data_IF_472593525399
#
_entry.id   IF_472593525399
#
_cell.length_a   1.000
_cell.length_b   1.000
_cell.length_c   1.000
_cell.angle_alpha   90.00
_cell.angle_beta   90.00
_cell.angle_gamma   90.00
#
_symmetry.space_group_name_H-M   'P 1'
#
loop_
_entity.id
_entity.type
_entity.pdbx_description
1 polymer ?
#
# COMPACT_ATOMS: atom_id res chain seq x y z
N UNK A 1 4.92 -1.63 -28.90
CA UNK A 1 4.74 -2.31 -30.79
C UNK A 1 5.99 -2.22 -31.28
N UNK A 2 7.02 -1.16 -31.20
CA UNK A 2 8.59 -1.96 -31.90
C UNK A 2 9.06 -2.75 -31.25
N UNK A 3 8.85 -2.54 -29.55
CA UNK A 3 9.60 -3.93 -28.69
C UNK A 3 9.62 -4.65 -28.57
N UNK A 4 8.06 -4.88 -29.42
CA UNK A 4 7.12 -6.22 -29.33
C UNK A 4 7.63 -6.42 -31.33
N UNK A 5 8.15 -5.81 -32.07
CA UNK A 5 8.25 -6.58 -33.30
C UNK A 5 10.20 -6.60 -32.82
N UNK A 6 10.97 -6.42 -32.24
CA UNK A 6 12.46 -6.49 -31.52
C UNK A 6 12.15 -8.07 -31.31
N UNK A 7 11.16 -8.49 -30.17
CA UNK A 7 10.60 -10.15 -30.14
C UNK A 7 10.88 -10.47 -30.73
N UNK A 8 9.82 -10.08 -32.13
CA UNK A 8 9.62 -10.65 -33.20
C UNK A 8 10.94 -11.15 -33.89
N UNK A 9 11.81 -10.06 -34.00
CA UNK A 9 13.15 -10.35 -34.82
C UNK A 9 14.07 -11.54 -34.04
N UNK A 10 14.00 -11.56 -32.59
CA UNK A 10 14.64 -12.24 -31.81
C UNK A 10 14.49 -13.82 -31.88
N UNK A 11 12.74 -13.90 -32.26
CA UNK A 11 12.35 -15.27 -32.68
C UNK A 11 12.05 -15.61 -34.02
N UNK A 12 13.44 -15.12 -34.64
CA UNK A 12 13.48 -15.10 -36.32
C UNK A 12 12.55 -15.13 -37.35
N UNK A 13 11.02 -15.07 -36.71
CA UNK A 13 10.32 -14.29 -37.56
C UNK A 13 10.21 -13.19 -38.17
N UNK A 14 10.66 -12.37 -38.04
CA UNK A 14 11.18 -10.87 -38.90
C UNK A 14 12.37 -10.46 -39.08
N UNK A 15 13.16 -9.89 -39.83
CA UNK A 15 14.56 -9.44 -40.12
C UNK A 15 14.97 -8.50 -39.66
N UNK A 16 15.71 -7.95 -38.96
CA UNK A 16 16.80 -6.75 -38.11
C UNK A 16 16.14 -5.89 -39.04
N UNK A 17 16.92 -5.85 -40.07
CA UNK A 17 17.35 -4.53 -41.05
C UNK A 17 16.24 -4.56 -41.85
N UNK A 18 14.78 -5.16 -41.89
CA UNK A 18 13.30 -4.27 -42.71
C UNK A 18 12.74 -3.75 -41.82
N UNK A 19 12.65 -4.80 -40.73
CA UNK A 19 11.85 -4.13 -39.61
C UNK A 19 12.56 -3.06 -39.10
N UNK A 20 13.69 -2.42 -38.58
CA UNK A 20 13.79 -0.94 -38.69
C UNK A 20 13.42 -0.06 -40.13
N UNK A 21 13.51 -0.78 -41.37
CA UNK A 21 13.58 0.45 -42.25
C UNK A 21 11.92 0.55 -42.53
N UNK A 22 11.31 -0.76 -42.18
CA UNK A 22 9.77 -0.33 -42.26
C UNK A 22 9.07 0.17 -41.16
N UNK A 23 9.41 0.09 -40.17
CA UNK A 23 9.28 0.71 -38.51
C UNK A 23 9.51 2.57 -38.91
N UNK A 24 10.68 2.84 -39.81
CA UNK A 24 11.37 3.84 -39.89
C UNK A 24 10.76 4.80 -40.70
N UNK A 25 10.06 3.88 -41.75
CA UNK A 25 9.08 4.79 -42.48
C UNK A 25 7.82 4.94 -42.32
N UNK A 26 7.41 3.97 -41.41
CA UNK A 26 5.88 4.93 -41.14
C UNK A 26 6.11 5.67 -39.72
N UNK A 27 7.04 6.07 -39.14
CA UNK A 27 7.04 6.85 -38.19
C UNK A 27 7.50 8.21 -39.02
N UNK A 28 8.72 8.33 -39.95
CA UNK A 28 8.67 9.59 -40.70
C UNK A 28 7.51 9.58 -41.67
N UNK A 29 7.05 9.12 -42.14
CA UNK A 29 5.62 9.64 -42.66
C UNK A 29 4.69 10.21 -41.77
N UNK A 30 4.41 9.47 -40.51
CA UNK A 30 3.70 9.80 -39.38
C UNK A 30 3.58 11.20 -39.25
N UNK A 31 5.20 11.49 -38.43
CA UNK A 31 5.44 12.91 -38.81
C UNK A 31 5.59 14.32 -39.59
N UNK A 32 5.64 13.82 -40.45
CA UNK A 32 5.65 14.41 -41.91
C UNK A 32 3.76 14.74 -42.22
N UNK A 33 3.42 13.80 -42.15
CA UNK A 33 1.98 14.24 -41.62
C UNK A 33 1.43 15.40 -40.93
N UNK A 34 2.05 15.00 -39.70
CA UNK A 34 1.26 16.03 -38.40
C UNK A 34 1.88 17.50 -38.90
N UNK A 35 2.98 17.46 -39.36
CA UNK A 35 3.86 19.10 -39.46
C UNK A 35 2.93 19.54 -40.61
N UNK A 36 2.63 18.86 -42.28
CA UNK A 36 1.93 19.28 -42.93
C UNK A 36 -0.06 20.09 -41.95
N UNK A 37 -0.08 18.72 -41.14
CA UNK A 37 -1.52 19.16 -40.54
C UNK A 37 -1.14 20.59 -39.17
N UNK A 38 -0.45 20.39 -39.14
CA UNK A 38 0.13 21.75 -38.36
C UNK A 38 0.34 23.14 -39.76
N UNK A 39 1.21 23.07 -40.64
CA UNK A 39 1.04 23.94 -41.31
C UNK A 39 -0.53 24.85 -42.46
N UNK A 40 -0.93 23.80 -42.46
CA UNK A 40 -2.35 23.87 -42.90
C UNK A 40 -3.11 24.19 -41.75
N UNK A 41 -3.49 24.01 -40.61
CA UNK A 41 -4.72 24.83 -39.32
C UNK A 41 -4.12 26.15 -39.48
N UNK A 42 -3.16 26.15 -39.34
CA UNK A 42 -2.32 27.69 -38.68
C UNK A 42 -2.70 27.74 -37.04
N UNK A 43 -2.12 29.16 -36.89
CA UNK A 43 -1.98 29.67 -35.23
C UNK A 43 -3.91 29.84 -35.19
N UNK A 44 -4.58 30.33 -36.00
CA UNK A 44 -5.77 31.24 -35.49
C UNK A 44 -6.53 29.66 -35.12
N UNK A 45 -6.65 28.24 -36.21
CA UNK A 45 -7.42 27.29 -35.85
C UNK A 45 -7.51 26.42 -34.42
N UNK A 46 -5.64 26.80 -34.15
CA UNK A 46 -5.00 26.24 -32.85
C UNK A 46 -5.81 26.85 -31.71
N UNK A 47 -5.70 28.50 -31.98
CA UNK A 47 -6.16 29.08 -30.74
C UNK A 47 -7.57 28.88 -30.44
N UNK A 48 -8.46 28.72 -31.66
CA UNK A 48 -10.08 28.59 -31.25
C UNK A 48 -10.46 27.59 -30.78
N UNK A 49 -9.60 26.05 -31.30
CA UNK A 49 -10.08 24.10 -31.00
C UNK A 49 -9.25 23.81 -30.34
N UNK A 50 -7.93 24.46 -29.84
CA UNK A 50 -6.69 23.64 -29.50
C UNK A 50 -7.09 23.01 -27.61
N UNK A 51 -7.93 23.44 -27.24
CA UNK A 51 -8.43 23.24 -25.97
C UNK A 51 -8.78 21.72 -25.54
N UNK A 52 -9.55 21.40 -26.86
CA UNK A 52 -10.41 19.88 -26.98
C UNK A 52 -9.36 18.88 -27.60
N UNK A 53 -8.01 19.26 -28.06
CA UNK A 53 -6.79 18.30 -28.63
C UNK A 53 -5.83 18.28 -27.58
N UNK A 54 -5.82 18.36 -26.27
CA UNK A 54 -4.65 18.29 -25.81
C UNK A 54 -3.43 19.48 -26.29
N UNK A 55 -3.82 20.10 -27.20
CA UNK A 55 -2.84 21.44 -27.60
C UNK A 55 -3.16 22.65 -26.94
N UNK A 56 -3.35 23.02 -25.84
CA UNK A 56 -4.15 24.29 -25.26
C UNK A 56 -2.71 25.25 -25.21
N UNK A 57 -3.07 26.31 -25.30
CA UNK A 57 -1.98 27.69 -25.30
C UNK A 57 -1.06 27.25 -24.49
N UNK A 58 -1.44 27.29 -23.12
CA UNK A 58 -0.01 27.01 -22.28
C UNK A 58 0.79 26.40 -22.45
N UNK A 59 0.41 25.16 -23.15
CA UNK A 59 1.79 23.66 -23.85
C UNK A 59 2.53 24.13 -24.99
N UNK A 60 1.53 25.59 -25.94
CA UNK A 60 2.35 25.88 -26.46
C UNK A 60 3.32 26.84 -26.42
N UNK A 61 2.79 27.88 -25.53
CA UNK A 61 4.04 28.49 -24.70
C UNK A 61 4.82 28.00 -24.38
N UNK A 62 4.81 26.70 -23.12
CA UNK A 62 6.05 25.91 -22.78
C UNK A 62 6.85 25.29 -23.94
N UNK A 63 6.43 24.77 -24.87
CA UNK A 63 7.01 24.59 -26.26
C UNK A 63 7.70 25.82 -26.75
N UNK A 64 7.27 27.28 -26.90
CA UNK A 64 7.96 28.17 -27.25
C UNK A 64 9.15 28.25 -26.52
N UNK A 65 9.10 28.81 -25.20
CA UNK A 65 10.29 28.92 -24.21
C UNK A 65 11.21 27.53 -24.30
N UNK A 66 10.61 26.32 -24.24
CA UNK A 66 11.81 25.52 -24.56
C UNK A 66 12.39 25.34 -26.06
N UNK A 67 12.03 25.80 -27.19
CA UNK A 67 12.65 26.00 -28.39
C UNK A 67 13.67 27.37 -28.27
N UNK A 68 13.16 28.41 -27.73
CA UNK A 68 14.00 29.45 -27.36
C UNK A 68 15.26 29.46 -26.33
N UNK A 69 15.29 28.38 -25.41
CA UNK A 69 16.02 27.68 -24.35
C UNK A 69 17.11 26.82 -25.44
N UNK A 70 16.65 25.90 -26.09
CA UNK A 70 17.54 24.53 -26.64
C UNK A 70 17.61 24.55 -28.63
N UNK A 71 17.16 25.78 -28.66
CA UNK A 71 16.80 25.32 -30.48
C UNK A 71 16.29 24.49 -31.47
N UNK A 72 16.47 24.32 -32.38
CA UNK A 72 16.25 23.08 -33.28
C UNK A 72 16.83 21.78 -32.32
N UNK A 73 17.76 21.63 -31.88
CA UNK A 73 18.42 20.23 -31.14
C UNK A 73 17.09 19.50 -30.26
N UNK A 74 16.09 20.40 -29.97
CA UNK A 74 14.82 20.27 -29.03
C UNK A 74 14.25 18.61 -29.60
N UNK A 75 14.05 19.10 -31.23
CA UNK A 75 13.49 18.18 -32.09
C UNK A 75 13.61 16.69 -31.63
N UNK A 76 15.05 16.66 -31.77
CA UNK A 76 16.18 15.43 -31.57
C UNK A 76 15.06 14.59 -30.08
N UNK A 77 15.53 15.75 -28.68
CA UNK A 77 15.19 15.09 -27.49
C UNK A 77 13.90 14.78 -27.91
N UNK A 78 13.02 15.44 -28.22
CA UNK A 78 11.69 15.56 -27.50
C UNK A 78 10.69 14.12 -28.07
N UNK A 79 11.61 13.70 -28.86
CA UNK A 79 11.38 11.98 -30.00
C UNK A 79 11.45 11.03 -28.50
N UNK A 80 12.51 10.95 -27.57
CA UNK A 80 12.04 10.72 -26.00
C UNK A 80 11.50 10.94 -24.89
N UNK A 81 10.50 11.63 -25.65
CA UNK A 81 9.77 12.81 -23.93
C UNK A 81 8.57 12.35 -24.75
N UNK A 82 7.86 11.30 -23.66
CA UNK A 82 6.00 10.99 -23.90
C UNK A 82 5.28 11.53 -24.39
N UNK A 83 4.35 11.91 -24.93
CA UNK A 83 3.18 13.24 -24.76
C UNK A 83 3.36 14.34 -26.16
N UNK A 84 5.21 14.62 -25.44
CA UNK A 84 5.66 15.65 -26.27
C UNK A 84 6.30 15.62 -27.75
N UNK A 85 7.17 14.50 -28.01
CA UNK A 85 7.11 14.15 -29.54
C UNK A 85 5.66 14.00 -30.78
N UNK A 86 4.37 14.04 -29.93
CA UNK A 86 3.21 13.99 -30.57
C UNK A 86 2.99 15.34 -30.83
N UNK A 87 3.07 16.48 -30.33
CA UNK A 87 2.98 17.57 -30.05
C UNK A 87 4.29 18.27 -31.21
N UNK A 88 5.09 18.26 -31.16
CA UNK A 88 6.63 19.11 -31.78
C UNK A 88 5.64 19.09 -33.52
N UNK A 89 6.15 17.68 -33.84
CA UNK A 89 5.60 18.13 -35.07
C UNK A 89 4.40 19.66 -35.53
N UNK A 90 3.21 19.27 -34.70
CA UNK A 90 1.92 20.35 -35.28
C UNK A 90 2.25 21.58 -34.63
N UNK A 91 3.21 21.64 -34.09
CA UNK A 91 4.13 23.04 -33.40
C UNK A 91 4.42 23.78 -34.33
N UNK A 92 6.20 22.58 -34.91
CA UNK A 92 6.71 23.24 -36.13
C UNK A 92 5.92 23.42 -37.42
N UNK A 93 4.57 22.89 -37.58
CA UNK A 93 4.05 23.00 -38.89
C UNK A 93 3.20 24.85 -38.67
N UNK A 94 2.71 24.91 -37.18
CA UNK A 94 2.13 25.96 -37.08
C UNK A 94 3.30 26.97 -36.64
N UNK A 95 4.08 26.89 -36.18
CA UNK A 95 5.09 28.33 -36.17
C UNK A 95 5.56 28.72 -37.75
N UNK A 96 5.48 27.53 -38.63
CA UNK A 96 6.06 27.67 -40.37
C UNK A 96 8.01 27.71 -40.11
N UNK A 97 8.21 26.86 -39.11
CA UNK A 97 9.84 25.97 -39.80
C UNK A 97 10.36 25.54 -40.63
N UNK A 98 11.03 26.00 -41.49
CA UNK A 98 11.33 25.75 -42.60
C UNK A 98 11.95 23.69 -42.44
N UNK A 99 10.41 22.77 -43.40
CA UNK A 99 10.55 21.61 -43.09
C UNK A 99 11.52 20.93 -43.06
N UNK A 100 12.88 21.59 -44.02
CA UNK A 100 14.21 21.06 -43.95
C UNK A 100 14.94 21.25 -43.04
N UNK A 101 14.79 21.81 -41.98
CA UNK A 101 15.07 21.66 -40.86
C UNK A 101 14.56 20.83 -39.69
N UNK A 102 12.94 20.98 -39.89
CA UNK A 102 12.38 19.92 -39.02
C UNK A 102 12.73 18.61 -39.55
N UNK A 103 12.92 18.31 -40.58
CA UNK A 103 12.95 16.60 -40.65
C UNK A 103 14.38 16.48 -40.94
N UNK A 104 15.40 17.03 -40.63
CA UNK A 104 17.03 16.71 -40.19
C UNK A 104 16.59 16.10 -38.43
N UNK A 105 16.22 17.17 -38.12
CA UNK A 105 16.25 17.04 -36.78
C UNK A 105 15.00 15.49 -35.79
N UNK A 106 13.87 15.84 -36.60
CA UNK A 106 12.89 14.78 -36.54
C UNK A 106 13.35 13.01 -36.94
N UNK A 107 13.97 13.43 -38.32
CA UNK A 107 14.32 11.95 -38.83
C UNK A 107 14.90 11.46 -38.23
N UNK A 108 16.36 12.22 -37.90
CA UNK A 108 17.35 11.30 -37.05
C UNK A 108 17.26 10.78 -35.58
N UNK A 109 15.98 11.67 -35.28
CA UNK A 109 15.48 11.26 -33.91
C UNK A 109 14.79 10.22 -34.19
N UNK A 110 13.76 9.98 -34.92
CA UNK A 110 13.01 8.96 -35.32
C UNK A 110 13.60 7.61 -35.87
N UNK A 111 15.02 7.76 -36.64
CA UNK A 111 15.28 6.50 -36.86
C UNK A 111 16.70 5.94 -35.46
N UNK A 112 16.72 6.82 -35.00
CA UNK A 112 17.76 6.66 -33.61
C UNK A 112 16.70 5.70 -32.53
N UNK A 113 15.00 6.57 -32.50
CA UNK A 113 14.55 5.74 -31.49
C UNK A 113 14.28 4.30 -32.19
N UNK A 114 13.61 4.18 -33.17
CA UNK A 114 13.28 2.88 -33.57
C UNK A 114 14.30 1.67 -33.68
N UNK A 115 15.72 2.23 -34.03
CA UNK A 115 16.57 1.29 -33.61
C UNK A 115 16.72 0.93 -32.40
N UNK A 116 16.94 1.89 -31.72
CA UNK A 116 17.01 1.48 -30.23
C UNK A 116 16.61 0.43 -29.40
N UNK A 117 14.71 0.55 -29.67
CA UNK A 117 13.85 0.23 -29.01
C UNK A 117 13.89 -1.52 -30.04
N UNK A 118 13.52 -1.64 -31.32
CA UNK A 118 14.11 -2.78 -31.79
C UNK A 118 15.16 -3.39 -31.76
N UNK A 119 15.93 -3.10 -31.21
CA UNK A 119 17.63 -4.04 -30.60
C UNK A 119 17.31 -4.28 -28.98
N UNK A 120 16.85 -3.17 -28.37
CA UNK A 120 16.13 -3.61 -27.21
C UNK A 120 15.44 -4.63 -27.03
N UNK A 121 14.75 -4.52 -27.63
CA UNK A 121 13.44 -5.87 -28.22
C UNK A 121 14.33 -7.01 -28.25
N UNK A 122 15.41 -7.11 -29.12
CA UNK A 122 15.68 -8.30 -29.61
C UNK A 122 16.84 -8.96 -28.17
N UNK A 123 17.51 -8.02 -27.61
CA UNK A 123 18.47 -8.49 -26.72
C UNK A 123 17.52 -8.78 -25.58
N UNK A 124 16.31 -8.24 -25.21
CA UNK A 124 15.51 -8.56 -24.31
C UNK A 124 14.24 -9.96 -24.30
N UNK A 125 14.21 -10.54 -25.16
CA UNK A 125 13.44 -11.30 -26.00
C UNK A 125 13.35 -12.30 -24.91
N UNK A 126 13.87 -13.01 -23.95
CA UNK A 126 13.68 -14.21 -23.40
C UNK A 126 12.68 -13.67 -22.41
N UNK A 127 13.20 -12.40 -21.80
CA UNK A 127 12.85 -12.29 -20.36
C UNK A 127 11.58 -10.89 -20.10
N UNK A 128 10.99 -10.79 -21.88
CA UNK A 128 10.43 -9.51 -22.03
C UNK A 128 8.74 -9.89 -21.52
N UNK A 129 8.55 -10.82 -21.45
CA UNK A 129 6.94 -11.58 -20.75
C UNK A 129 6.95 -10.90 -19.31
N UNK A 130 7.69 -11.80 -19.04
CA UNK A 130 7.87 -11.71 -17.08
C UNK A 130 7.99 -10.45 -16.72
N UNK A 131 8.68 -9.47 -17.13
CA UNK A 131 9.16 -8.00 -16.78
C UNK A 131 8.19 -6.86 -17.16
N UNK A 132 7.03 -7.18 -18.39
CA UNK A 132 5.93 -6.34 -19.17
C UNK A 132 4.71 -6.34 -18.42
N UNK A 133 4.40 -7.48 -17.43
CA UNK A 133 3.74 -7.40 -16.54
C UNK A 133 4.19 -6.49 -15.44
N UNK A 134 4.51 -7.32 -14.61
CA UNK A 134 5.69 -6.57 -13.64
C UNK A 134 6.04 -4.80 -13.83
N UNK A 135 6.50 -4.53 -14.85
CA UNK A 135 7.04 -3.18 -14.69
C UNK A 135 5.90 -2.30 -14.98
N UNK A 136 5.11 -3.29 -15.95
CA UNK A 136 3.75 -1.79 -16.30
C UNK A 136 2.74 -1.63 -15.03
N UNK A 137 2.40 -2.57 -14.52
CA UNK A 137 1.80 -2.31 -12.58
C UNK A 137 3.06 -1.49 -11.42
N UNK A 138 4.51 -1.87 -11.76
CA UNK A 138 5.31 -1.00 -11.18
C UNK A 138 4.79 0.73 -11.51
N UNK A 139 5.44 1.11 -13.08
CA UNK A 139 5.00 2.18 -13.22
C UNK A 139 3.82 2.76 -13.40
N UNK A 140 2.56 2.36 -13.55
CA UNK A 140 1.49 2.89 -13.09
C UNK A 140 1.32 3.36 -11.65
N UNK A 141 1.97 2.56 -10.94
CA UNK A 141 1.41 2.48 -9.06
C UNK A 141 2.57 3.93 -8.79
N UNK A 142 3.82 3.99 -9.69
CA UNK A 142 4.35 5.12 -9.58
C UNK A 142 4.39 6.45 -9.97
N UNK A 143 3.72 6.35 -11.71
CA UNK A 143 3.14 7.52 -11.52
C UNK A 143 1.77 8.17 -10.77
N UNK A 144 0.58 7.16 -10.60
CA UNK A 144 -0.15 7.44 -9.49
C UNK A 144 0.24 7.89 -8.30
N UNK A 145 1.20 7.49 -7.45
CA UNK A 145 2.03 7.26 -6.36
C UNK A 145 2.75 8.94 -6.45
N UNK A 146 3.72 9.48 -7.84
CA UNK A 146 4.18 10.93 -7.78
C UNK A 146 3.30 11.96 -8.69
N UNK A 147 2.25 11.53 -9.36
CA UNK A 147 1.02 12.36 -9.43
C UNK A 147 0.31 13.07 -8.02
N UNK A 148 -0.25 11.88 -6.95
CA UNK A 148 -0.63 12.32 -5.99
C UNK A 148 0.49 12.96 -5.07
N UNK A 149 1.75 12.97 -4.93
CA UNK A 149 2.74 13.40 -4.23
C UNK A 149 3.01 15.11 -4.88
N UNK A 150 3.12 14.85 -6.00
CA UNK A 150 2.98 16.47 -6.52
C UNK A 150 1.54 17.37 -6.53
N UNK A 151 0.18 16.25 -6.55
CA UNK A 151 -0.83 17.29 -6.54
C UNK A 151 -0.85 17.45 -4.47
N UNK A 152 -0.55 16.63 -3.45
CA UNK A 152 -0.84 17.03 -2.17
C UNK A 152 0.98 17.90 -1.87
N UNK A 153 1.80 18.40 -2.38
CA UNK A 153 3.11 19.18 -2.46
C UNK A 153 2.59 20.33 -2.95
N UNK A 154 1.38 20.55 -4.01
CA UNK A 154 0.84 21.76 -4.80
C UNK A 154 -0.10 22.70 -3.59
N UNK A 155 -1.11 21.40 -3.53
CA UNK A 155 -1.95 21.55 -2.76
C UNK A 155 -1.76 22.20 -1.01
N UNK A 156 -0.55 21.64 -0.65
CA UNK A 156 -0.47 21.66 1.26
C UNK A 156 0.38 23.14 0.77
N UNK A 157 1.98 23.74 -0.34
CA UNK A 157 2.27 25.03 -1.08
C UNK A 157 1.19 25.96 -1.52
N UNK A 158 -0.27 25.87 -2.19
CA UNK A 158 -0.94 26.75 -2.44
C UNK A 158 -2.11 27.08 -1.02
N UNK A 159 -2.29 26.08 -0.12
CA UNK A 159 -3.44 25.79 1.10
C UNK A 159 -3.38 26.07 2.00
N UNK A 160 -1.86 25.97 2.15
CA UNK A 160 -1.03 25.96 3.96
C UNK A 160 -1.86 26.12 4.88
N UNK A 161 -2.07 27.64 4.67
CA UNK A 161 -2.87 28.22 6.18
C UNK A 161 -4.62 27.42 6.22
N UNK A 162 -4.99 27.53 4.91
CA UNK A 162 -6.15 27.09 4.69
C UNK A 162 -6.45 25.44 5.22
N UNK A 163 -5.69 24.83 5.07
CA UNK A 163 -5.60 23.32 5.23
C UNK A 163 -5.11 23.06 6.86
N UNK A 164 -4.34 24.15 7.38
CA UNK A 164 -3.83 24.11 8.92
C UNK A 164 -5.46 24.55 9.56
N UNK A 165 -6.04 25.56 9.27
CA UNK A 165 -7.53 26.33 9.55
C UNK A 165 -8.50 25.03 9.28
N UNK A 166 -8.81 24.27 8.68
CA UNK A 166 -9.59 23.39 7.89
C UNK A 166 -9.07 22.11 9.40
N UNK A 167 -7.88 21.69 9.51
CA UNK A 167 -7.37 21.14 10.41
C UNK A 167 -7.76 21.05 11.71
N UNK A 168 -7.30 22.55 12.40
CA UNK A 168 -7.46 22.92 13.26
C UNK A 168 -9.37 22.97 13.47
N UNK A 169 -10.23 23.51 12.28
CA UNK A 169 -11.42 23.57 12.32
C UNK A 169 -11.88 22.21 12.86
N UNK A 170 -11.74 21.13 12.20
CA UNK A 170 -11.77 19.34 12.07
C UNK A 170 -11.67 18.66 12.78
N UNK A 171 -10.15 19.48 13.87
CA UNK A 171 -10.03 18.99 15.00
C UNK A 171 -10.82 19.45 16.03
N UNK A 172 -11.31 20.87 16.12
CA UNK A 172 -11.86 21.61 17.16
C UNK A 172 -13.48 21.11 16.97
N UNK A 173 -13.80 21.05 16.44
CA UNK A 173 -15.31 20.35 15.94
C UNK A 173 -15.55 18.72 15.61
N UNK A 174 -14.17 18.46 15.74
CA UNK A 174 -14.08 16.87 16.50
C UNK A 174 -14.33 16.80 17.65
N UNK A 175 -13.84 17.95 18.26
CA UNK A 175 -13.72 18.23 19.74
C UNK A 175 -14.97 18.42 20.25
N UNK A 176 -15.98 19.57 19.56
CA UNK A 176 -17.00 19.98 19.69
C UNK A 176 -18.25 18.81 19.63
N UNK A 177 -18.23 17.95 18.35
CA UNK A 177 -18.86 16.52 18.17
C UNK A 177 -18.54 15.55 19.56
N UNK A 178 -17.36 15.41 19.71
CA UNK A 178 -16.80 14.59 21.00
C UNK A 178 -17.42 15.27 22.31
N UNK A 179 -17.98 16.45 22.43
CA UNK A 179 -18.57 16.83 23.68
C UNK A 179 -20.06 16.72 23.62
N UNK A 180 -20.37 16.48 22.55
CA UNK A 180 -22.10 16.11 22.15
C UNK A 180 -22.15 14.65 22.05
N UNK A 181 -21.50 13.83 21.97
CA UNK A 181 -21.90 12.50 22.05
C UNK A 181 -20.84 12.37 23.05
N UNK A 182 -21.89 12.09 24.55
CA UNK A 182 -21.01 11.77 25.50
C UNK A 182 -20.41 10.32 25.18
N UNK A 183 -18.96 10.76 26.28
CA UNK A 183 -18.05 9.52 26.18
C UNK A 183 -18.35 7.95 25.21
N UNK A 184 -19.30 7.39 25.67
CA UNK A 184 -19.89 6.39 25.64
C UNK A 184 -20.10 5.99 24.39
N UNK A 185 -20.74 6.77 24.11
CA UNK A 185 -20.74 6.75 22.14
C UNK A 185 -19.85 6.87 21.47
N UNK A 186 -18.79 7.82 21.64
CA UNK A 186 -18.10 7.60 20.77
C UNK A 186 -17.16 6.46 21.40
N UNK A 187 -16.54 6.04 22.15
CA UNK A 187 -16.09 4.44 22.34
C UNK A 187 -16.76 3.56 21.59
N UNK A 188 -18.16 3.25 21.53
CA UNK A 188 -19.01 2.77 20.51
C UNK A 188 -18.44 2.62 18.97
N UNK A 189 -18.81 3.99 18.89
CA UNK A 189 -18.69 4.18 17.62
C UNK A 189 -17.09 4.05 17.21
N UNK A 190 -16.19 4.76 17.59
CA UNK A 190 -15.24 3.96 17.18
C UNK A 190 -14.62 2.55 17.48
N UNK A 191 -14.93 1.91 18.27
CA UNK A 191 -14.43 0.23 18.42
C UNK A 191 -15.51 -0.28 17.22
N UNK A 192 -16.58 0.53 16.86
CA UNK A 192 -17.10 -0.21 15.95
C UNK A 192 -16.48 -0.18 14.36
N UNK A 193 -15.95 1.03 14.33
CA UNK A 193 -14.94 1.61 13.32
C UNK A 193 -13.91 0.94 12.72
N UNK A 194 -12.68 0.66 13.89
CA UNK A 194 -12.16 -0.33 13.85
C UNK A 194 -12.42 -1.37 14.02
N UNK A 195 -13.28 -2.45 14.06
CA UNK A 195 -13.87 -3.58 13.74
C UNK A 195 -13.93 -3.56 12.00
N UNK A 196 -14.57 -2.86 11.82
CA UNK A 196 -15.04 -2.71 10.37
C UNK A 196 -13.53 -2.79 9.56
N UNK A 197 -13.11 -2.03 9.96
CA UNK A 197 -11.57 -1.37 9.10
C UNK A 197 -10.63 -2.81 9.36
N UNK A 198 -10.26 -3.45 10.59
CA UNK A 198 -9.49 -4.67 10.41
C UNK A 198 -10.47 -5.70 9.98
N UNK A 199 -11.95 -5.96 10.10
CA UNK A 199 -12.52 -6.79 9.16
C UNK A 199 -11.81 -6.87 7.67
N UNK A 200 -12.57 -5.73 6.95
CA UNK A 200 -11.97 -5.60 5.66
C UNK A 200 -10.84 -5.67 5.34
N UNK A 201 -9.57 -5.36 6.46
CA UNK A 201 -7.85 -6.03 6.17
C UNK A 201 -7.93 -7.80 6.15
N UNK A 202 -8.96 -8.21 6.95
CA UNK A 202 -8.83 -9.64 7.13
C UNK A 202 -9.44 -10.25 5.39
N UNK A 203 -10.36 -9.69 5.54
CA UNK A 203 -10.80 -9.96 3.80
C UNK A 203 -9.99 -10.07 2.63
N UNK A 204 -9.50 -8.74 2.50
CA UNK A 204 -8.39 -8.92 1.91
C UNK A 204 -6.91 -9.42 2.11
N UNK A 205 -6.97 -10.27 3.11
CA UNK A 205 -5.85 -11.38 3.46
C UNK A 205 -6.08 -12.85 3.27
N UNK A 206 -7.69 -13.09 3.68
CA UNK A 206 -7.68 -14.25 2.89
C UNK A 206 -8.40 -14.63 1.29
N UNK A 207 -8.48 -13.37 0.73
CA UNK A 207 -8.30 -13.07 -0.62
C UNK A 207 -6.92 -13.16 -0.89
N UNK A 208 -5.73 -12.97 -0.41
CA UNK A 208 -4.39 -13.17 -0.83
C UNK A 208 -4.36 -14.67 -0.68
N UNK A 209 -4.65 -15.03 0.78
CA UNK A 209 -4.45 -16.73 0.75
C UNK A 209 -5.20 -17.59 -0.16
N UNK A 210 -6.42 -17.34 -0.45
CA UNK A 210 -6.77 -17.90 -1.74
C UNK A 210 -6.10 -18.00 -2.94
N UNK A 211 -5.95 -16.65 -3.15
CA UNK A 211 -5.23 -16.63 -4.17
C UNK A 211 -3.92 -16.91 -4.64
N UNK A 212 -3.13 -17.09 -3.44
CA UNK A 212 -1.85 -17.92 -3.49
C UNK A 212 -0.54 -16.75 -3.58
N UNK A 213 -1.40 -15.29 -2.98
CA UNK A 213 -0.53 -14.04 -3.57
C UNK A 213 0.76 -14.38 -2.03
N UNK A 214 1.00 -14.24 -0.98
CA UNK A 214 1.09 -14.26 0.06
C UNK A 214 2.89 -14.67 -0.42
N UNK A 215 3.08 -15.35 -0.92
CA UNK A 215 4.93 -15.67 -1.59
C UNK A 215 5.86 -14.92 -1.61
N UNK A 216 5.76 -13.32 -2.30
CA UNK A 216 6.19 -12.72 -2.69
C UNK A 216 6.69 -11.61 -1.46
N UNK A 217 5.38 -11.42 -0.69
CA UNK A 217 5.38 -10.99 0.87
C UNK A 217 6.36 -11.55 1.58
N UNK A 218 6.33 -13.21 1.75
CA UNK A 218 6.56 -13.89 2.94
C UNK A 218 8.15 -13.99 2.49
N UNK A 219 8.53 -13.94 0.77
CA UNK A 219 9.79 -13.93 0.80
C UNK A 219 10.80 -12.60 1.50
N UNK A 220 10.25 -11.48 0.69
CA UNK A 220 11.13 -9.82 0.81
C UNK A 220 10.99 -10.08 2.37
N UNK A 221 9.60 -9.93 3.33
CA UNK A 221 9.92 -9.97 4.85
C UNK A 221 10.67 -11.10 5.33
N UNK A 222 10.75 -12.10 5.00
CA UNK A 222 11.79 -12.87 6.08
C UNK A 222 13.00 -12.30 5.62
N UNK A 223 13.56 -12.12 4.73
CA UNK A 223 15.26 -11.81 4.33
C UNK A 223 14.99 -10.11 4.87
N UNK A 224 14.43 -9.43 5.20
CA UNK A 224 14.37 -7.90 5.45
C UNK A 224 14.94 -8.37 6.99
N UNK A 225 13.69 -8.96 7.87
CA UNK A 225 13.99 -9.41 8.95
C UNK A 225 15.58 -10.49 9.64
N UNK A 226 15.84 -10.98 8.88
CA UNK A 226 17.41 -11.52 8.79
C UNK A 226 18.65 -10.16 8.52
N UNK A 227 18.47 -9.29 7.39
CA UNK A 227 18.98 -8.84 7.41
C UNK A 227 19.28 -7.81 7.92
N UNK A 228 18.34 -6.94 8.80
CA UNK A 228 18.04 -5.77 9.82
C UNK A 228 18.43 -6.72 11.39
N UNK A 229 17.83 -7.77 11.82
CA UNK A 229 18.46 -8.16 13.07
C UNK A 229 19.47 -9.84 12.89
N UNK A 230 20.98 -9.02 13.16
CA UNK A 230 21.78 -10.03 12.53
C UNK A 230 21.66 -11.11 13.56
N UNK A 231 22.89 -12.28 13.60
CA UNK A 231 22.98 -13.34 14.63
C UNK A 231 23.42 -12.54 16.03
N UNK A 232 23.69 -11.36 16.49
CA UNK A 232 23.76 -10.81 18.09
C UNK A 232 22.52 -10.61 18.33
N UNK A 233 21.28 -10.49 17.90
CA UNK A 233 20.44 -10.73 18.75
C UNK A 233 19.36 -12.02 18.43
N UNK A 234 20.29 -13.28 18.41
CA UNK A 234 19.81 -14.51 18.24
C UNK A 234 19.44 -14.58 19.80
N UNK A 235 19.80 -14.78 21.22
CA UNK A 235 19.47 -14.93 22.62
C UNK A 235 18.10 -13.85 22.93
N UNK A 236 18.15 -12.81 22.44
CA UNK A 236 17.11 -11.45 22.80
C UNK A 236 15.92 -12.06 22.08
N UNK A 237 15.73 -12.51 20.35
CA UNK A 237 14.93 -13.08 19.72
C UNK A 237 14.23 -14.36 20.50
N UNK A 238 14.93 -15.43 21.20
CA UNK A 238 14.62 -16.09 21.94
C UNK A 238 13.60 -15.66 22.87
N UNK A 239 14.28 -14.49 23.96
CA UNK A 239 13.82 -14.20 25.25
C UNK A 239 12.01 -13.52 24.58
N UNK A 240 12.45 -13.05 23.24
CA UNK A 240 11.31 -12.32 22.60
C UNK A 240 9.99 -13.63 22.27
N UNK A 241 10.66 -14.80 21.91
CA UNK A 241 9.36 -16.09 21.56
C UNK A 241 8.87 -16.24 22.74
N UNK A 242 9.05 -16.17 24.36
CA UNK A 242 8.67 -16.64 25.63
C UNK A 242 7.63 -15.21 25.77
N UNK A 243 7.31 -14.31 24.84
CA UNK A 243 5.95 -13.33 24.98
C UNK A 243 4.75 -14.34 24.53
N UNK A 244 4.70 -15.39 23.50
CA UNK A 244 3.98 -16.17 23.30
C UNK A 244 3.65 -16.98 23.72
N UNK A 245 4.27 -17.37 25.18
CA UNK A 245 4.63 -18.16 26.01
C UNK A 245 3.26 -18.40 26.95
N UNK A 246 2.28 -19.74 27.04
CA UNK A 246 0.91 -19.65 27.89
C UNK A 246 1.21 -19.06 29.28
N UNK A 247 2.20 -19.09 29.66
CA UNK A 247 2.64 -19.10 30.97
C UNK A 247 2.98 -16.52 31.16
N UNK A 248 3.17 -16.57 30.36
CA UNK A 248 3.07 -15.13 30.47
C UNK A 248 1.87 -14.87 30.28
N UNK A 249 0.66 -15.30 28.71
CA UNK A 249 -0.60 -14.80 28.99
C UNK A 249 -1.41 -15.19 30.14
N UNK A 250 -1.24 -16.08 30.65
CA UNK A 250 -2.09 -16.58 32.10
C UNK A 250 -1.81 -15.38 32.82
N UNK A 251 -0.44 -14.95 33.09
CA UNK A 251 -0.30 -14.07 34.68
C UNK A 251 -0.51 -12.40 33.93
N UNK A 252 -0.90 -12.33 32.61
CA UNK A 252 -1.61 -10.88 32.69
C UNK A 252 -3.25 -10.83 32.72
N UNK A 253 -3.55 -12.01 32.62
CA UNK A 253 -4.96 -12.56 32.78
C UNK A 253 -5.51 -12.83 33.97
N UNK A 254 -4.58 -13.30 34.85
CA UNK A 254 -4.81 -13.47 36.58
C UNK A 254 -4.23 -11.64 37.01
N UNK A 255 -3.45 -10.86 36.73
CA UNK A 255 -3.54 -9.57 36.80
C UNK A 255 -4.65 -8.81 36.56
N UNK A 256 -5.06 -8.67 35.35
CA UNK A 256 -6.35 -8.44 35.16
C UNK A 256 -7.32 -8.58 35.92
N UNK A 257 -7.53 -10.05 36.15
CA UNK A 257 -8.78 -10.35 36.92
C UNK A 257 -8.97 -9.95 38.60
N UNK A 258 -7.63 -9.42 38.90
CA UNK A 258 -6.81 -8.83 40.02
C UNK A 258 -7.76 -7.24 40.28
N UNK A 259 -6.85 -6.64 39.10
CA UNK A 259 -7.59 -5.30 38.73
C UNK A 259 -8.93 -4.96 38.45
N UNK A 260 -9.91 -6.06 38.16
CA UNK A 260 -11.38 -5.94 37.86
C UNK A 260 -11.77 -6.46 39.28
N UNK A 261 -11.39 -7.48 40.16
CA UNK A 261 -11.91 -7.63 41.43
C UNK A 261 -12.08 -6.59 42.26
N UNK A 262 -10.53 -5.67 42.17
CA UNK A 262 -10.60 -4.38 43.11
C UNK A 262 -11.01 -3.01 42.69
N UNK A 263 -11.29 -2.60 41.64
CA UNK A 263 -11.43 -1.74 40.95
C UNK A 263 -12.79 -1.40 39.99
N UNK A 264 -13.11 -2.96 39.10
CA UNK A 264 -14.94 -2.69 38.65
C UNK A 264 -15.65 -2.15 39.42
N UNK A 265 -16.01 -1.59 38.20
CA UNK A 265 -17.65 -1.27 38.74
C UNK A 265 -18.55 -2.19 38.55
N UNK A 266 -18.59 -2.92 37.13
CA UNK A 266 -19.47 -3.96 36.61
C UNK A 266 -18.60 -5.37 36.43
N UNK A 267 -17.73 -5.82 37.95
CA UNK A 267 -17.20 -6.86 38.20
C UNK A 267 -17.50 -8.42 37.01
N UNK A 268 -18.65 -8.62 37.24
CA UNK A 268 -19.82 -9.69 36.70
C UNK A 268 -19.40 -9.70 35.19
N UNK A 269 -19.82 -8.83 34.76
CA UNK A 269 -19.92 -8.47 33.45
C UNK A 269 -18.08 -8.39 32.64
N UNK A 270 -16.98 -7.78 33.18
CA UNK A 270 -16.19 -7.32 32.72
C UNK A 270 -15.55 -8.92 32.85
N UNK A 271 -15.01 -9.57 34.06
CA UNK A 271 -14.84 -11.20 34.40
C UNK A 271 -15.59 -11.67 32.84
N UNK A 272 -16.66 -12.07 33.17
CA UNK A 272 -17.03 -12.64 31.62
C UNK A 272 -16.72 -12.62 30.37
N UNK A 273 -16.43 -11.40 30.33
CA UNK A 273 -15.99 -10.71 28.85
C UNK A 273 -14.47 -11.00 28.76
N UNK A 274 -13.44 -11.28 29.53
CA UNK A 274 -12.45 -11.50 30.14
C UNK A 274 -12.53 -13.28 29.91
N UNK A 275 -13.20 -13.63 30.46
CA UNK A 275 -12.94 -14.94 30.00
C UNK A 275 -13.22 -15.81 28.29
N UNK A 276 -14.88 -14.84 28.58
CA UNK A 276 -15.12 -15.04 26.57
C UNK A 276 -14.32 -14.85 25.78
N UNK A 277 -13.37 -14.02 25.74
CA UNK A 277 -12.59 -13.40 25.01
C UNK A 277 -10.98 -14.09 24.67
N UNK A 278 -10.68 -14.21 25.89
CA UNK A 278 -9.92 -15.47 26.13
C UNK A 278 -9.71 -17.11 25.70
N UNK A 279 -10.89 -17.34 26.36
CA UNK A 279 -10.99 -18.69 25.87
C UNK A 279 -11.86 -18.96 24.50
N UNK A 280 -12.73 -18.03 23.74
CA UNK A 280 -13.27 -17.90 22.65
C UNK A 280 -12.44 -17.53 21.25
N UNK A 281 -11.11 -17.08 21.75
CA UNK A 281 -10.18 -16.48 21.39
C UNK A 281 -9.50 -17.78 20.66
N UNK A 282 -9.18 -18.87 21.52
CA UNK A 282 -8.17 -19.99 21.47
C UNK A 282 -9.31 -20.98 20.33
N UNK A 283 -10.55 -20.74 20.75
CA UNK A 283 -11.40 -21.99 19.97
C UNK A 283 -11.74 -21.28 18.45
N UNK A 284 -11.64 -20.29 18.78
CA UNK A 284 -11.70 -19.70 17.31
C UNK A 284 -10.51 -19.58 16.41
N UNK A 285 -9.23 -19.53 17.18
CA UNK A 285 -7.94 -19.49 16.54
C UNK A 285 -7.71 -21.00 15.59
N UNK A 286 -8.08 -22.14 16.45
CA UNK A 286 -7.65 -23.11 16.10
C UNK A 286 -9.47 -24.01 15.40
N UNK A 287 -10.28 -23.16 15.35
CA UNK A 287 -11.03 -23.82 13.96
C UNK A 287 -10.78 -22.40 12.77
N UNK A 288 -10.13 -21.37 12.47
CA UNK A 288 -9.18 -21.09 11.54
C UNK A 288 -8.21 -21.72 10.76
N UNK A 289 -7.56 -22.47 11.91
CA UNK A 289 -6.27 -23.30 11.24
C UNK A 289 -6.61 -24.70 10.68
N UNK A 290 -7.83 -25.06 11.06
CA UNK A 290 -8.56 -25.94 10.63
C UNK A 290 -9.40 -25.73 9.60
N UNK A 291 -9.40 -24.74 9.15
CA UNK A 291 -10.30 -24.31 7.76
C UNK A 291 -8.81 -23.76 6.73
N UNK A 292 -8.18 -22.94 7.22
CA UNK A 292 -7.04 -22.67 6.00
C UNK A 292 -6.33 -23.54 5.76
N UNK A 293 -6.03 -24.57 7.41
CA UNK A 293 -4.84 -25.89 6.56
C UNK A 293 -3.78 -25.63 5.85
N UNK A 294 -2.68 -24.41 6.23
CA UNK A 294 -1.46 -23.83 5.41
C UNK A 294 -0.12 -24.64 6.10
N UNK A 295 0.32 -25.27 5.09
CA UNK A 295 1.45 -26.23 5.36
C UNK A 295 2.64 -24.76 5.61
N UNK A 296 3.74 -24.87 7.04
CA UNK A 296 4.35 -23.27 7.47
C UNK A 296 5.47 -24.03 6.55
N UNK A 297 6.62 -23.23 6.92
CA UNK A 297 7.96 -23.56 7.02
C UNK A 297 8.43 -24.67 7.32
N UNK A 298 9.61 -24.92 6.42
CA UNK A 298 10.72 -26.44 6.89
C UNK A 298 11.31 -26.06 8.18
N UNK A 299 10.98 -26.09 9.49
CA UNK A 299 11.97 -25.62 10.72
C UNK A 299 13.22 -26.02 10.64
N UNK A 300 14.39 -25.39 10.79
CA UNK A 300 15.70 -26.04 11.46
C UNK A 300 15.88 -26.94 12.29
N UNK A 301 14.86 -26.93 13.07
CA UNK A 301 15.43 -28.25 14.34
C UNK A 301 14.33 -29.20 14.14
N UNK A 302 13.37 -29.53 13.24
CA UNK A 302 12.57 -30.50 13.64
C UNK A 302 12.81 -31.09 12.40
N UNK A 303 13.16 -30.29 11.24
CA UNK A 303 13.36 -31.23 9.78
C UNK A 303 12.23 -31.46 8.66
N UNK A 304 10.72 -30.86 9.13
CA UNK A 304 9.47 -30.86 8.93
C UNK A 304 8.86 -29.58 8.59
N UNK A 305 7.50 -29.39 7.77
CA UNK A 305 6.84 -28.17 7.99
C UNK A 305 5.89 -28.38 9.05
N UNK A 306 5.56 -27.47 10.11
CA UNK A 306 4.66 -27.04 11.02
C UNK A 306 3.60 -27.00 10.26
N UNK A 307 2.57 -28.05 10.70
CA UNK A 307 1.09 -27.95 9.83
C UNK A 307 0.01 -26.65 10.62
N UNK A 308 -0.81 -26.44 9.63
CA UNK A 308 -1.75 -25.48 9.97
C UNK A 308 -1.52 -24.10 10.80
N UNK A 309 -0.25 -23.41 9.63
CA UNK A 309 0.44 -22.03 10.31
C UNK A 309 -0.47 -21.12 10.98
N UNK A 310 -1.78 -20.87 9.31
CA UNK A 310 -2.17 -19.61 9.14
C UNK A 310 -3.80 -19.84 9.80
N UNK A 311 -4.36 -18.99 10.46
CA UNK A 311 -3.49 -17.69 10.76
C UNK A 311 -2.85 -18.28 12.31
N UNK A 312 -1.54 -17.27 12.42
CA UNK A 312 -0.77 -17.81 13.85
C UNK A 312 -0.89 -17.82 14.72
N UNK A 313 -0.39 -19.06 15.22
CA UNK A 313 -1.90 -19.27 16.61
C UNK A 313 -0.96 -17.90 18.16
N UNK A 314 0.21 -18.07 18.23
CA UNK A 314 0.93 -17.02 19.12
C UNK A 314 0.81 -15.72 18.99
N UNK A 315 0.47 -15.33 17.55
CA UNK A 315 0.36 -13.52 17.41
C UNK A 315 -0.69 -13.36 17.61
N UNK A 316 -2.29 -14.18 17.08
CA UNK A 316 -3.37 -14.18 17.07
C UNK A 316 -4.10 -14.18 18.94
N UNK A 317 -2.86 -14.89 19.84
CA UNK A 317 -3.22 -14.97 21.03
C UNK A 317 -2.97 -14.16 22.16
N UNK A 318 -1.60 -13.64 21.44
CA UNK A 318 -0.91 -12.30 21.88
C UNK A 318 -1.72 -11.26 21.83
N UNK A 319 -2.41 -10.78 20.68
CA UNK A 319 -2.90 -9.74 20.49
C UNK A 319 -4.51 -10.08 21.13
N UNK A 320 -5.03 -10.79 21.30
CA UNK A 320 -6.14 -11.59 21.92
C UNK A 320 -6.42 -10.80 23.34
N UNK A 321 -4.83 -11.52 23.90
CA UNK A 321 -4.97 -11.54 25.52
C UNK A 321 -4.29 -10.06 26.16
N UNK A 322 -3.28 -9.68 25.15
CA UNK A 322 -2.50 -8.16 25.55
C UNK A 322 -3.70 -7.02 25.43
N UNK A 323 -3.84 -7.31 24.40
CA UNK A 323 -5.23 -6.12 23.91
C UNK A 323 -6.11 -5.94 24.37
N UNK A 324 -6.75 -7.37 24.73
CA UNK A 324 -8.36 -7.14 25.36
C UNK A 324 -7.75 -6.70 26.81
N UNK A 325 -6.89 -7.52 27.71
CA UNK A 325 -6.64 -7.38 29.36
C UNK A 325 -6.02 -5.27 28.91
N UNK A 326 -4.98 -5.24 28.08
CA UNK A 326 -4.70 -3.56 28.14
C UNK A 326 -6.05 -2.64 28.03
N UNK A 327 -6.85 -3.05 27.39
CA UNK A 327 -8.09 -2.07 27.48
C UNK A 327 -9.06 -2.41 28.59
N UNK A 328 -9.22 -3.51 29.17
CA UNK A 328 -10.00 -3.68 30.34
C UNK A 328 -9.44 -2.79 31.66
N UNK A 329 -8.08 -2.77 31.66
CA UNK A 329 -6.81 -2.47 32.72
C UNK A 329 -7.14 -0.97 32.35
N UNK A 330 -6.75 -0.51 31.29
CA UNK A 330 -6.62 1.18 31.14
C UNK A 330 -8.25 2.12 31.78
N UNK A 331 -9.45 1.12 31.43
CA UNK A 331 -10.78 1.73 31.82
C UNK A 331 -10.73 1.90 33.19
N UNK A 332 -10.30 1.77 34.61
CA UNK A 332 -9.65 1.61 35.40
C UNK A 332 -9.01 2.93 35.65
N UNK A 333 -8.16 3.38 35.34
CA UNK A 333 -6.95 4.66 35.27
C UNK A 333 -7.68 6.00 34.47
N UNK A 334 -7.53 7.04 35.01
CA UNK A 334 -7.41 7.87 34.52
C UNK A 334 -6.92 9.06 33.43
N UNK A 335 -5.29 8.76 33.53
CA UNK A 335 -4.03 9.18 33.50
C UNK A 335 -3.78 8.87 31.93
N UNK A 336 -3.66 9.44 31.34
CA UNK A 336 -3.63 9.55 29.58
C UNK A 336 -1.81 8.97 29.39
N UNK A 337 -0.77 9.01 30.11
CA UNK A 337 0.33 8.50 30.27
C UNK A 337 0.12 7.21 30.59
N UNK A 338 -0.35 6.70 31.69
CA UNK A 338 -0.50 5.14 31.37
C UNK A 338 -1.17 4.99 30.19
N UNK A 339 -2.07 5.19 29.79
CA UNK A 339 -2.58 4.34 28.69
C UNK A 339 -1.82 4.61 27.34
N UNK A 340 -0.88 5.96 27.09
CA UNK A 340 -0.10 5.69 25.99
C UNK A 340 1.37 4.68 26.63
N UNK A 341 1.55 4.54 27.51
CA UNK A 341 2.60 3.17 27.95
C UNK A 341 2.32 2.54 27.42
N UNK A 342 0.91 1.77 27.91
CA UNK A 342 0.43 0.21 28.25
C UNK A 342 0.20 -0.11 26.92
N UNK A 343 -0.69 0.97 25.85
CA UNK A 343 -0.82 0.50 24.69
C UNK A 343 0.58 0.44 23.72
N UNK A 344 1.18 1.45 23.76
CA UNK A 344 2.69 1.08 23.35
C UNK A 344 3.20 -0.55 24.05
N UNK A 345 3.63 -0.33 25.11
CA UNK A 345 4.20 -1.83 25.33
C UNK A 345 3.68 -2.94 24.65
N UNK A 346 2.55 -2.97 24.59
CA UNK A 346 1.52 -4.44 24.20
C UNK A 346 1.49 -4.48 23.02
N UNK A 347 1.95 -3.21 21.81
CA UNK A 347 2.02 -2.91 20.72
C UNK A 347 3.66 -3.33 20.18
N UNK A 348 4.19 -3.13 21.47
CA UNK A 348 5.84 -3.60 21.46
C UNK A 348 6.28 -4.79 21.27
N UNK A 349 5.32 -5.47 22.48
CA UNK A 349 5.46 -6.91 22.85
C UNK A 349 5.24 -7.55 21.78
N UNK A 350 3.70 -7.04 20.98
CA UNK A 350 3.23 -8.05 20.03
C UNK A 350 4.11 -7.77 18.43
N UNK A 351 4.90 -6.79 18.50
CA UNK A 351 5.48 -6.88 17.25
C UNK A 351 7.10 -7.39 17.42
N UNK A 352 7.71 -7.82 18.72
CA UNK A 352 9.11 -8.29 18.66
C UNK A 352 8.66 -9.80 18.72
N UNK A 353 7.33 -10.02 19.29
CA UNK A 353 7.08 -11.66 19.27
C UNK A 353 7.11 -11.91 17.82
N UNK A 354 6.38 -10.88 16.87
CA UNK A 354 6.18 -11.35 15.28
C UNK A 354 7.38 -11.51 14.49
N UNK A 355 8.53 -10.59 15.41
CA UNK A 355 9.55 -10.55 14.33
C UNK A 355 10.49 -11.67 14.65
N UNK A 356 10.53 -12.32 16.14
CA UNK A 356 11.37 -13.51 16.77
C UNK A 356 10.65 -14.22 15.88
N UNK A 357 8.83 -15.04 15.47
CA UNK A 357 8.35 -16.11 14.91
C UNK A 357 9.06 -16.36 13.33
N UNK A 358 9.45 -14.97 12.95
CA UNK A 358 9.49 -14.91 11.40
C UNK A 358 11.63 -15.23 11.35
N UNK A 359 11.82 -15.27 12.49
CA UNK A 359 13.24 -14.43 12.70
C UNK A 359 14.09 -16.10 12.51
N UNK A 360 13.08 -17.08 13.89
CA UNK A 360 13.87 -18.58 13.65
C UNK A 360 12.81 -19.39 12.40
N UNK A 361 12.22 -18.56 11.72
CA UNK A 361 11.40 -19.53 10.24
C UNK A 361 10.70 -20.03 10.86
N UNK A 362 10.16 -20.19 11.93
CA UNK A 362 8.74 -21.13 12.68
C UNK A 362 7.81 -20.86 11.73
N UNK A 363 7.24 -19.38 11.58
CA UNK A 363 5.82 -18.95 10.25
C UNK A 363 6.49 -17.81 9.74
N UNK A 364 5.05 -17.97 8.71
CA UNK A 364 5.52 -17.13 7.52
C UNK A 364 5.05 -15.84 7.97
N UNK A 365 5.53 -14.47 7.36
CA UNK A 365 5.24 -13.02 7.57
C UNK A 365 4.08 -13.21 7.64
N UNK A 366 2.84 -13.84 6.43
CA UNK A 366 1.51 -13.47 6.05
C UNK A 366 0.83 -13.82 7.64
N UNK A 367 1.38 -15.51 7.72
CA UNK A 367 0.72 -16.32 9.03
C UNK A 367 0.97 -15.42 10.09
N UNK A 368 1.75 -14.18 10.59
CA UNK A 368 1.92 -13.81 11.68
C UNK A 368 0.95 -12.57 11.28
N UNK A 369 0.86 -11.59 10.53
CA UNK A 369 0.33 -10.74 10.43
C UNK A 369 -1.07 -10.79 10.16
N UNK A 370 -1.70 -12.16 10.00
CA UNK A 370 -3.17 -12.55 9.91
C UNK A 370 -3.39 -13.01 11.60
N UNK A 371 -2.62 -13.41 12.18
CA UNK A 371 -2.93 -13.70 13.49
C UNK A 371 -3.57 -12.16 14.00
N UNK A 372 -2.41 -11.32 13.60
CA UNK A 372 -2.89 -9.90 14.37
C UNK A 372 -3.78 -9.27 13.93
N UNK A 373 -4.20 -9.61 12.27
CA UNK A 373 -5.57 -9.14 11.79
C UNK A 373 -6.64 -9.74 12.08
N UNK A 374 -6.47 -11.16 12.50
CA UNK A 374 -7.78 -11.70 13.16
C UNK A 374 -7.99 -11.62 14.20
N UNK A 375 -7.01 -11.61 15.35
CA UNK A 375 -7.07 -11.16 16.76
C UNK A 375 -7.68 -10.06 16.63
N UNK A 376 -7.43 -9.04 15.96
CA UNK A 376 -7.66 -7.33 16.05
C UNK A 376 -9.14 -7.06 16.14
N UNK A 377 -9.46 -8.34 14.85
CA UNK A 377 -10.89 -8.36 14.46
C UNK A 377 -11.63 -8.56 15.62
N UNK A 378 -11.48 -10.17 16.31
CA UNK A 378 -11.81 -10.35 17.71
C UNK A 378 -11.62 -9.73 18.86
N UNK A 379 -11.30 -8.96 19.12
CA UNK A 379 -10.86 -8.37 20.19
C UNK A 379 -11.65 -6.88 19.76
N UNK A 380 -11.64 -6.36 18.56
CA UNK A 380 -12.50 -5.17 18.44
C UNK A 380 -13.95 -5.59 18.93
N UNK A 381 -14.34 -6.17 17.82
CA UNK A 381 -15.52 -7.00 18.00
C UNK A 381 -16.19 -7.22 20.02
N UNK A 382 -15.60 -7.94 20.17
CA UNK A 382 -15.84 -7.85 21.92
C UNK A 382 -15.64 -6.80 22.59
N UNK A 383 -14.74 -5.73 22.16
CA UNK A 383 -14.66 -4.22 23.01
C UNK A 383 -16.11 -3.62 22.40
N UNK A 384 -16.59 -4.05 21.44
CA UNK A 384 -17.73 -3.49 20.85
C UNK A 384 -19.00 -3.83 21.58
N UNK A 385 -19.13 -5.08 21.78
CA UNK A 385 -20.42 -5.43 22.40
C UNK A 385 -20.21 -5.42 23.89
N UNK A 386 -19.03 -5.31 24.56
CA UNK A 386 -18.86 -4.87 25.86
C UNK A 386 -19.67 -3.57 25.98
N UNK A 387 -19.47 -2.68 25.49
CA UNK A 387 -19.50 -1.22 25.62
C UNK A 387 -21.01 -1.23 25.49
N UNK A 388 -21.52 -1.51 24.32
CA UNK A 388 -23.05 -1.60 23.51
C UNK A 388 -23.67 -2.44 25.13
N UNK A 389 -23.00 -3.58 25.55
CA UNK A 389 -23.92 -3.75 26.67
C UNK A 389 -24.05 -2.87 28.04
N UNK A 390 -22.70 -2.35 28.22
CA UNK A 390 -22.74 -1.63 29.51
C UNK A 390 -23.37 -0.29 29.62
N UNK A 391 -23.63 0.10 28.15
CA UNK A 391 -25.33 1.08 27.84
C UNK A 391 -25.90 0.97 28.19
N UNK A 392 -26.72 0.10 27.08
CA UNK A 392 -27.89 -0.55 27.94
C UNK A 392 -28.49 -1.36 29.60
N UNK A 393 -27.34 -1.44 30.09
CA UNK A 393 -27.44 -1.56 31.30
C UNK A 393 -27.78 -0.20 32.40
N UNK A 394 -26.80 0.82 31.99
CA UNK A 394 -27.48 2.29 32.39
C UNK A 394 -28.20 3.02 31.82
N UNK A 395 -29.13 2.86 30.90
CA UNK A 395 -30.11 3.11 30.38
C UNK A 395 -31.45 2.43 31.09
N UNK A 396 -31.16 1.38 31.10
CA UNK A 396 -32.39 0.35 31.86
C UNK A 396 -32.23 1.23 33.87
N UNK A 397 -31.27 1.20 34.36
CA UNK A 397 -31.28 1.87 35.52
C UNK A 397 -31.75 2.65 35.42
N UNK A 398 -31.59 4.27 34.47
CA UNK A 398 -32.33 5.35 34.76
C UNK A 398 -34.29 5.69 34.23
N UNK A 399 -34.48 3.82 34.45
CA UNK A 399 -36.16 4.17 33.50
C UNK A 399 -36.56 3.38 34.90
N UNK A 400 -36.34 2.53 35.59
CA UNK A 400 -37.00 2.09 36.77
C UNK A 400 -36.38 2.89 38.01
#
# INVERSE_FOLDING_TARGET
>A
MMSYAGMLVFEKKLSWLLSILTASAGVTAGITLSYWIGYWLGKPFIAKYGHRFHMGAEQMERLTVWFEKYGDKLLFIAYFIPGIRHITGYFCGVTRMPFRRYAIYAYSGAVFWVSLFISLGKVLGPKWETYHSTVNRYLIIFAIASGLLFLLYNLMKKYKYRIIAFLLDLVSGGVRQVQSLGKAKYAILASFAVFLLLLSVMFGMIQDFVAKEFGQFDEVIYYLVLMIIGSRWHDRMEDFLQIGSIYLHASVIALTFVVIRFKGNNKLLELLFLCWTTAGGVVLNEGLRMVFHRTGPVSSEYGFPIMNTFPSEDTFTAVTVLGFCVFLILRHYSQAIIHLFMIAAAFLLCLLLGISLIYFHLQYPSDVAAGYVFGGVWVSLNVFMLEVRRKLQRSRVSIA
#
